data_IF_973543509593
#
_entry.id   IF_973543509593
#
_cell.length_a   1.000
_cell.length_b   1.000
_cell.length_c   1.000
_cell.angle_alpha   90.00
_cell.angle_beta   90.00
_cell.angle_gamma   90.00
#
_symmetry.space_group_name_H-M   'P 1'
#
loop_
_entity.id
_entity.type
_entity.pdbx_description
1 polymer ?
#
# COMPACT_ATOMS: atom_id res chain seq x y z
N UNK A 1 8.99 -11.96 -0.56
CA UNK A 1 8.23 -11.24 -0.72
C UNK A 1 9.30 -10.83 -2.24
N UNK A 2 8.31 -10.46 -3.33
CA UNK A 2 9.48 -10.04 -4.61
C UNK A 2 9.75 -8.31 -4.72
N UNK A 3 11.04 -8.44 -5.27
CA UNK A 3 11.07 -7.13 -5.69
C UNK A 3 10.36 -6.60 -6.42
N UNK A 4 9.85 -6.45 -7.21
CA UNK A 4 8.43 -6.11 -7.84
C UNK A 4 7.56 -5.43 -7.26
N UNK A 5 7.18 -6.54 -5.85
CA UNK A 5 6.12 -5.84 -5.63
C UNK A 5 6.37 -4.90 -4.54
N UNK A 6 8.06 -4.87 -3.84
CA UNK A 6 8.34 -3.36 -3.19
C UNK A 6 8.87 -2.27 -4.18
N UNK A 7 9.11 -2.20 -5.55
CA UNK A 7 8.94 -1.30 -6.30
C UNK A 7 7.77 -0.53 -6.87
N UNK A 8 6.37 -1.54 -6.46
CA UNK A 8 5.27 -1.00 -6.64
C UNK A 8 4.92 -0.03 -5.98
N UNK A 9 4.97 -0.74 -4.12
CA UNK A 9 4.81 -0.13 -3.10
C UNK A 9 5.08 1.01 -3.33
N UNK A 10 6.71 1.54 -3.54
CA UNK A 10 7.35 2.26 -3.37
C UNK A 10 7.20 3.17 -4.43
N UNK A 11 6.73 2.78 -6.09
CA UNK A 11 5.84 3.85 -6.75
C UNK A 11 5.02 4.27 -5.90
N UNK A 12 4.01 3.71 -5.74
CA UNK A 12 2.78 4.27 -5.58
C UNK A 12 2.73 5.45 -4.29
N UNK A 13 3.83 4.83 -3.26
CA UNK A 13 3.74 6.15 -2.48
C UNK A 13 4.63 7.44 -2.65
N UNK A 14 5.89 7.59 -3.98
CA UNK A 14 6.07 8.48 -3.97
C UNK A 14 4.74 9.35 -4.89
N UNK A 15 4.16 8.24 -5.59
CA UNK A 15 3.09 8.96 -6.57
C UNK A 15 2.14 9.48 -5.71
N UNK A 16 1.47 8.94 -4.66
CA UNK A 16 0.75 9.43 -3.22
C UNK A 16 1.13 10.61 -2.85
N UNK A 17 2.67 10.36 -2.42
CA UNK A 17 3.50 11.99 -1.69
C UNK A 17 3.26 13.37 -2.85
N UNK A 18 3.36 13.19 -3.87
CA UNK A 18 3.36 14.09 -4.65
C UNK A 18 2.27 14.56 -5.16
N UNK A 19 0.96 13.79 -5.39
CA UNK A 19 0.02 14.09 -5.43
C UNK A 19 -0.30 14.53 -4.16
N UNK A 20 -0.51 14.61 -2.78
CA UNK A 20 -0.92 15.48 -1.94
C UNK A 20 -0.20 16.52 -1.58
N UNK A 21 1.42 17.12 -2.40
CA UNK A 21 1.72 18.14 -2.02
C UNK A 21 1.25 19.24 -3.17
N UNK A 22 0.98 18.68 -4.32
CA UNK A 22 -0.07 19.49 -5.34
C UNK A 22 -1.32 19.87 -5.19
N UNK A 23 -1.86 18.90 -4.01
CA UNK A 23 -3.20 18.80 -3.74
C UNK A 23 -3.63 20.10 -2.72
N UNK A 24 -2.24 19.82 -1.65
CA UNK A 24 -2.44 20.55 -0.39
C UNK A 24 -2.21 22.33 -0.75
N UNK A 25 -1.16 22.17 -2.04
CA UNK A 25 -1.00 23.73 -2.55
C UNK A 25 -1.90 24.54 -3.07
N UNK A 26 -2.78 23.43 -3.63
CA UNK A 26 -3.99 24.10 -4.26
C UNK A 26 -5.38 24.66 -3.36
N UNK A 27 -4.92 24.02 -1.96
CA UNK A 27 -5.93 24.51 -1.39
C UNK A 27 -6.79 23.33 -0.53
N UNK A 28 -6.43 22.14 -1.21
CA UNK A 28 -7.93 20.49 -1.65
C UNK A 28 -7.10 19.98 -0.62
N UNK A 29 -7.00 20.13 0.55
CA UNK A 29 -6.69 19.32 1.68
C UNK A 29 -7.47 17.83 1.43
N UNK A 30 -9.10 18.15 1.13
CA UNK A 30 -9.88 17.04 1.74
C UNK A 30 -9.45 16.08 0.26
N UNK A 31 -9.23 16.45 -0.78
CA UNK A 31 -8.70 15.76 -1.58
C UNK A 31 -7.21 15.37 -1.56
N UNK A 32 -6.06 15.73 -0.94
CA UNK A 32 -5.12 14.97 -0.63
C UNK A 32 -5.42 14.18 0.58
N UNK A 33 -6.23 13.96 1.07
CA UNK A 33 -6.62 12.64 2.52
C UNK A 33 -7.46 11.83 1.61
N UNK A 34 -8.52 11.80 0.63
CA UNK A 34 -8.96 10.86 -0.37
C UNK A 34 -7.53 9.75 -1.10
N UNK A 35 -6.82 10.75 -1.69
CA UNK A 35 -5.19 10.31 -2.71
C UNK A 35 -4.79 9.41 -1.47
N UNK A 36 -4.46 9.69 -0.07
CA UNK A 36 -3.81 9.01 0.47
C UNK A 36 -4.41 7.63 0.76
N UNK A 37 -6.39 7.93 1.58
CA UNK A 37 -6.44 7.03 1.50
C UNK A 37 -6.60 5.61 0.58
N UNK A 38 -6.75 6.24 -0.62
CA UNK A 38 -7.19 5.15 -1.92
C UNK A 38 -5.99 4.62 -2.07
N UNK A 39 -4.46 5.41 -1.88
CA UNK A 39 -3.10 4.45 -1.58
C UNK A 39 -2.81 3.63 -1.16
N UNK A 40 -3.54 3.80 0.10
CA UNK A 40 -2.98 2.79 1.57
C UNK A 40 -3.88 1.44 0.88
N UNK A 41 -5.40 1.86 0.20
CA UNK A 41 -6.06 0.70 0.05
C UNK A 41 -5.07 -0.46 -0.88
N UNK A 42 -5.24 0.40 -1.91
CA UNK A 42 -4.48 0.01 -2.99
C UNK A 42 -3.09 -1.21 -2.39
N UNK A 43 -2.15 -0.67 -1.78
CA UNK A 43 -1.58 -1.17 -1.59
C UNK A 43 -1.65 -2.47 -0.41
N UNK A 44 -2.77 -2.14 0.56
CA UNK A 44 -2.95 -3.44 1.36
C UNK A 44 -3.95 -4.56 0.33
N UNK A 45 -4.40 -4.27 -0.93
CA UNK A 45 -4.86 -5.00 -1.31
C UNK A 45 -3.52 -5.82 -2.13
N UNK A 46 -3.04 -5.72 -2.52
CA UNK A 46 -1.47 -5.80 -3.19
C UNK A 46 -1.07 -7.04 -1.95
N UNK A 47 -0.76 -6.32 -0.94
CA UNK A 47 -0.54 -7.06 0.45
C UNK A 47 -0.84 -8.27 0.57
N UNK A 48 -1.93 -8.06 0.93
CA UNK A 48 -3.07 -9.60 1.06
C UNK A 48 -2.82 -10.91 0.75
N UNK A 49 -2.31 -11.00 -0.58
CA UNK A 49 -2.03 -12.40 -0.96
C UNK A 49 -0.96 -12.86 -0.53
N UNK A 50 0.48 -11.88 -0.18
CA UNK A 50 1.09 -12.16 0.83
C UNK A 50 1.58 -12.36 2.29
N UNK A 51 0.55 -11.85 2.58
CA UNK A 51 0.05 -12.27 4.39
C UNK A 51 -0.98 -13.17 4.38
N UNK A 52 -1.83 -13.57 3.73
CA UNK A 52 -2.25 -14.90 3.32
C UNK A 52 -1.45 -16.10 3.51
N UNK A 53 -0.31 -16.34 2.17
CA UNK A 53 0.68 -17.04 2.58
C UNK A 53 1.19 -17.57 3.82
N UNK A 54 2.51 -15.88 4.73
CA UNK A 54 2.20 -16.12 5.79
C UNK A 54 1.38 -16.88 6.45
N UNK A 55 0.57 -16.32 6.81
CA UNK A 55 -0.61 -17.32 7.10
C UNK A 55 -0.89 -18.96 7.46
N UNK A 56 -1.21 -18.87 5.90
CA UNK A 56 -0.91 -20.49 5.84
C UNK A 56 0.80 -21.52 6.44
N UNK A 57 1.84 -20.28 6.15
CA UNK A 57 2.88 -21.12 6.53
C UNK A 57 3.22 -21.41 7.90
N UNK A 58 2.79 -20.32 8.64
CA UNK A 58 2.89 -20.14 10.24
C UNK A 58 1.72 -21.48 10.57
N UNK A 59 0.73 -21.93 10.08
CA UNK A 59 -0.49 -22.43 9.97
C UNK A 59 0.23 -24.22 10.51
N UNK A 60 1.14 -24.28 8.99
CA UNK A 60 1.85 -25.48 8.75
C UNK A 60 3.04 -25.62 9.76
N UNK A 61 3.61 -24.49 10.02
CA UNK A 61 4.64 -25.29 11.10
C UNK A 61 3.89 -25.10 12.60
N UNK A 62 2.90 -24.86 12.79
CA UNK A 62 1.96 -25.03 14.37
C UNK A 62 1.29 -26.35 14.08
N UNK A 63 0.78 -26.38 12.98
CA UNK A 63 -0.03 -27.57 12.63
C UNK A 63 0.89 -29.39 12.50
N UNK A 64 0.59 -29.93 13.87
CA UNK A 64 1.45 -31.30 13.52
C UNK A 64 0.70 -31.97 13.49
#
# INVERSE_FOLDING_TARGET
MSVSLIFKIAAVGILVTILNQVLKHSGREEHAFLISLAGLILVLTWIVPYIYDLFVMMQSLFDL
#
